data_IF_288005456243
#
_entry.id   IF_288005456243
#
_cell.length_a   1.000
_cell.length_b   1.000
_cell.length_c   1.000
_cell.angle_alpha   90.00
_cell.angle_beta   90.00
_cell.angle_gamma   90.00
#
_symmetry.space_group_name_H-M   'P 1'
#
loop_
_entity.id
_entity.type
_entity.pdbx_description
1 polymer ?
#
# COMPACT_ATOMS: atom_id res chain seq x y z
N UNK A 1 -18.76 2.34 -22.00
CA UNK A 1 -17.19 2.75 -21.99
C UNK A 1 -16.86 2.52 -20.34
N UNK A 2 -17.87 2.66 -19.09
CA UNK A 2 -17.67 2.30 -18.22
C UNK A 2 -16.58 1.13 -17.93
N UNK A 3 -17.05 -0.06 -18.11
CA UNK A 3 -16.77 -1.37 -17.64
C UNK A 3 -14.83 -1.11 -17.88
N UNK A 4 -14.18 -0.42 -18.93
CA UNK A 4 -12.74 -0.59 -19.28
C UNK A 4 -11.78 0.39 -17.89
N UNK A 5 -12.70 1.61 -17.43
CA UNK A 5 -12.21 2.64 -16.53
C UNK A 5 -11.80 2.04 -14.70
N UNK A 6 -13.02 0.95 -14.90
CA UNK A 6 -13.12 0.08 -13.36
C UNK A 6 -11.77 -0.92 -13.52
N UNK A 7 -11.59 -1.69 -14.53
CA UNK A 7 -10.09 -2.56 -15.04
C UNK A 7 -9.37 -1.94 -14.94
N UNK A 8 -8.51 -0.54 -15.47
CA UNK A 8 -7.62 0.21 -15.49
C UNK A 8 -7.66 0.33 -13.95
N UNK A 9 -8.18 0.83 -13.11
CA UNK A 9 -8.70 1.45 -11.76
C UNK A 9 -7.93 0.32 -10.86
N UNK A 10 -8.76 -0.77 -10.86
CA UNK A 10 -8.73 -2.04 -10.08
C UNK A 10 -6.76 -2.56 -10.63
N UNK A 11 -6.29 -2.78 -11.38
CA UNK A 11 -4.98 -2.85 -11.90
C UNK A 11 -4.08 -1.61 -11.03
N UNK A 12 -4.49 -0.44 -11.39
CA UNK A 12 -3.83 0.56 -10.98
C UNK A 12 -3.19 0.52 -9.26
N UNK A 13 -4.89 -0.30 -8.67
CA UNK A 13 -4.80 0.15 -7.11
C UNK A 13 -3.97 -1.28 -6.51
N UNK A 14 -3.89 -2.81 -7.24
CA UNK A 14 -2.99 -3.50 -7.47
C UNK A 14 -1.60 -3.44 -7.45
N UNK A 15 -1.29 -2.33 -8.31
CA UNK A 15 0.18 -2.05 -8.60
C UNK A 15 0.88 -1.07 -7.23
N UNK A 16 -0.36 -0.25 -6.96
CA UNK A 16 -0.26 0.40 -5.67
C UNK A 16 -0.19 0.01 -4.15
N UNK A 17 -1.25 -1.31 -3.98
CA UNK A 17 -0.88 -1.95 -2.95
C UNK A 17 0.62 -2.93 -2.83
N UNK A 18 1.02 -3.38 -3.91
CA UNK A 18 2.23 -3.99 -3.98
C UNK A 18 3.67 -3.21 -3.85
N UNK A 19 2.96 -1.53 -4.25
CA UNK A 19 4.49 -0.88 -4.13
C UNK A 19 4.43 0.20 -2.76
N UNK A 20 3.63 -0.16 -2.35
CA UNK A 20 3.23 0.35 -0.47
C UNK A 20 3.84 -0.62 0.09
N UNK A 21 3.33 -2.09 -0.09
CA UNK A 21 3.37 -3.08 0.69
C UNK A 21 5.79 -3.33 0.87
N UNK A 22 5.92 -3.13 -0.23
CA UNK A 22 7.47 -3.65 -0.44
C UNK A 22 8.35 -2.34 -0.08
N UNK A 23 7.64 -0.55 0.06
CA UNK A 23 8.27 0.43 0.64
C UNK A 23 8.40 0.42 1.92
N UNK A 24 6.77 -0.05 2.80
CA UNK A 24 6.55 -0.27 4.15
C UNK A 24 8.04 -1.53 4.45
N UNK A 25 7.75 -2.77 3.92
CA UNK A 25 8.97 -3.25 4.37
C UNK A 25 10.57 -3.22 4.28
N UNK A 26 10.84 -2.51 3.10
CA UNK A 26 11.93 -1.95 3.54
C UNK A 26 11.92 -0.74 4.43
N UNK A 27 11.40 0.55 4.43
CA UNK A 27 12.07 0.90 5.38
C UNK A 27 11.63 1.58 6.85
N UNK A 28 10.52 0.30 7.39
CA UNK A 28 10.08 -0.33 8.37
C UNK A 28 10.23 -1.55 9.08
N UNK A 29 11.51 -1.41 9.65
CA UNK A 29 12.09 -2.89 10.24
C UNK A 29 11.02 -3.43 11.40
N UNK A 30 10.50 -4.70 10.98
CA UNK A 30 9.96 -5.71 12.34
C UNK A 30 8.54 -4.54 12.17
N UNK A 31 8.12 -4.42 10.93
CA UNK A 31 6.96 -4.22 10.08
C UNK A 31 6.30 -5.91 10.03
N UNK A 32 5.10 -6.22 10.26
CA UNK A 32 4.10 -7.07 9.58
C UNK A 32 3.54 -6.08 8.42
N UNK A 33 3.36 -6.93 7.13
CA UNK A 33 2.31 -6.65 6.20
C UNK A 33 1.22 -7.34 5.87
N UNK A 34 0.52 -7.02 5.53
CA UNK A 34 -0.89 -8.13 4.80
C UNK A 34 -1.77 -7.02 3.87
N UNK A 35 -1.51 -8.12 2.72
CA UNK A 35 -2.75 -7.42 1.76
C UNK A 35 -4.03 -8.15 1.82
N UNK A 36 -5.17 -7.10 2.06
CA UNK A 36 -6.43 -8.15 2.47
C UNK A 36 -7.25 -7.67 1.72
N UNK A 37 -7.67 -8.00 0.65
CA UNK A 37 -8.43 -7.79 -0.52
C UNK A 37 -7.81 -6.82 -0.98
N UNK A 38 -8.66 -5.28 -0.99
CA UNK A 38 -8.55 -3.72 -1.07
C UNK A 38 -7.30 -2.99 0.15
N UNK A 39 -7.42 -3.59 0.79
CA UNK A 39 -6.96 -3.30 2.36
C UNK A 39 -5.14 -3.68 2.34
N UNK A 40 -4.51 -2.70 2.95
CA UNK A 40 -2.92 -3.05 3.13
C UNK A 40 -3.01 -2.55 4.52
N UNK A 41 -2.55 -4.18 5.40
CA UNK A 41 -2.53 -3.70 7.03
C UNK A 41 -0.95 -3.45 6.91
N UNK A 42 -1.23 -2.75 7.86
CA UNK A 42 0.93 -2.37 8.55
C UNK A 42 0.62 -2.54 10.11
N UNK A 43 1.22 -3.81 10.23
CA UNK A 43 1.28 -4.25 12.17
C UNK A 43 2.56 -3.95 12.71
N UNK A 44 2.39 -3.38 13.66
CA UNK A 44 4.33 -2.82 13.99
C UNK A 44 4.32 -2.10 15.42
N UNK A 45 5.12 -1.98 16.23
CA UNK A 45 5.36 -1.06 17.48
C UNK A 45 6.08 0.33 16.52
N UNK A 46 5.55 1.19 16.96
CA UNK A 46 6.09 3.00 16.48
C UNK A 46 5.79 3.04 15.14
N UNK A 47 4.96 2.90 14.01
CA UNK A 47 4.46 2.66 13.04
C UNK A 47 4.64 4.48 12.68
N UNK A 48 4.01 5.26 13.97
CA UNK A 48 3.53 6.41 13.25
C UNK A 48 4.19 7.48 12.59
N UNK A 49 5.89 7.41 13.19
CA UNK A 49 6.16 8.70 12.30
C UNK A 49 6.92 7.75 11.06
N UNK A 50 7.36 6.80 10.79
CA UNK A 50 7.36 6.03 9.82
C UNK A 50 6.59 5.61 8.81
N UNK A 51 5.33 6.15 8.96
CA UNK A 51 4.42 5.64 7.77
C UNK A 51 3.92 7.16 7.14
N UNK A 52 4.95 8.12 7.75
CA UNK A 52 4.48 9.68 7.74
C UNK A 52 4.42 10.08 5.54
N UNK A 53 5.47 9.34 5.30
CA UNK A 53 5.60 9.21 3.43
C UNK A 53 4.75 8.56 2.51
N UNK A 54 4.07 7.53 3.09
CA UNK A 54 2.95 6.93 2.51
C UNK A 54 2.31 7.59 1.55
N UNK A 55 2.02 8.44 1.91
CA UNK A 55 1.55 10.05 1.63
C UNK A 55 1.92 10.49 -0.24
N UNK A 56 3.38 10.76 0.06
CA UNK A 56 4.01 10.41 -1.62
C UNK A 56 4.00 9.36 -2.40
N UNK A 57 3.75 8.54 -1.91
CA UNK A 57 4.00 7.40 -2.75
C UNK A 57 2.59 7.11 -3.67
N UNK A 58 1.12 7.73 -3.39
CA UNK A 58 -0.08 7.76 -3.95
C UNK A 58 -0.48 8.95 -4.92
N UNK A 59 0.85 9.78 -5.08
CA UNK A 59 1.03 11.18 -5.67
C UNK A 59 1.32 10.50 -7.11
#
# INVERSE_FOLDING_TARGET
MAARGAAIGEARADAVRARVAEAVAREVPGAEVEVSGREVIVTGRGLMPALRWIGSLIR
#
